data_IF_232271449903
#
_entry.id   IF_232271449903
#
_cell.length_a   1.000
_cell.length_b   1.000
_cell.length_c   1.000
_cell.angle_alpha   90.00
_cell.angle_beta   90.00
_cell.angle_gamma   90.00
#
_symmetry.space_group_name_H-M   'P 1'
#
loop_
_entity.id
_entity.type
_entity.pdbx_description
1 polymer ?
#
# COMPACT_ATOMS: atom_id res chain seq x y z
N UNK A 1 -32.66 10.47 5.54
CA UNK A 1 -32.19 9.38 6.58
C UNK A 1 -30.89 10.21 6.72
N UNK A 2 -30.82 10.62 8.40
CA UNK A 2 -29.59 10.92 9.00
C UNK A 2 -28.91 9.55 9.51
N UNK A 3 -28.25 8.99 9.09
CA UNK A 3 -26.97 8.42 9.49
C UNK A 3 -26.69 8.89 11.12
N UNK A 4 -26.70 8.60 11.68
CA UNK A 4 -26.02 9.33 13.08
C UNK A 4 -24.59 8.11 13.27
N UNK A 5 -23.65 8.88 12.82
CA UNK A 5 -22.37 9.03 12.46
C UNK A 5 -21.91 8.14 13.83
N UNK A 6 -21.75 6.59 14.05
CA UNK A 6 -21.39 6.42 15.74
C UNK A 6 -19.80 6.30 15.85
N UNK A 7 -19.61 6.92 17.22
CA UNK A 7 -18.30 7.13 17.75
C UNK A 7 -17.15 5.72 16.81
N UNK A 8 -17.74 4.69 16.71
CA UNK A 8 -17.02 3.45 15.97
C UNK A 8 -16.41 4.17 14.66
N UNK A 9 -17.15 4.78 14.11
CA UNK A 9 -17.32 5.24 12.66
C UNK A 9 -16.06 5.92 12.55
N UNK A 10 -16.05 6.83 13.45
CA UNK A 10 -14.79 7.65 13.88
C UNK A 10 -13.50 7.30 13.65
N UNK A 11 -13.37 6.15 14.74
CA UNK A 11 -12.17 5.27 15.24
C UNK A 11 -12.18 4.41 13.87
N UNK A 12 -12.79 3.83 13.23
CA UNK A 12 -12.49 3.50 11.83
C UNK A 12 -12.21 4.20 10.98
N UNK A 13 -12.50 5.51 10.84
CA UNK A 13 -11.94 6.34 9.89
C UNK A 13 -10.40 6.56 10.15
N UNK A 14 -10.73 6.59 11.13
CA UNK A 14 -8.69 7.69 11.66
C UNK A 14 -8.09 6.29 11.79
N UNK A 15 -8.75 5.04 11.84
CA UNK A 15 -7.63 3.63 11.23
C UNK A 15 -7.05 3.91 9.65
N UNK A 16 -8.33 4.08 9.18
CA UNK A 16 -8.15 4.16 7.43
C UNK A 16 -7.50 4.88 6.89
N UNK A 17 -7.23 6.51 7.26
CA UNK A 17 -6.30 7.40 7.45
C UNK A 17 -5.37 6.70 8.17
N UNK A 18 -4.81 6.70 9.19
CA UNK A 18 -3.49 6.23 9.54
C UNK A 18 -2.65 5.19 8.42
N UNK A 19 -3.39 4.06 7.93
CA UNK A 19 -3.26 3.53 6.89
C UNK A 19 -2.58 3.82 5.78
N UNK A 20 -3.53 4.81 5.30
CA UNK A 20 -3.10 5.24 3.76
C UNK A 20 -1.61 6.69 4.11
N UNK A 21 -1.60 7.24 5.34
CA UNK A 21 -1.08 7.92 5.43
C UNK A 21 0.93 7.20 5.76
N UNK A 22 0.24 5.66 6.29
CA UNK A 22 0.92 4.34 6.62
C UNK A 22 2.15 4.16 5.33
N UNK A 23 1.39 4.29 4.24
CA UNK A 23 1.43 3.49 2.28
C UNK A 23 2.38 4.58 1.82
N UNK A 24 1.77 6.15 2.13
CA UNK A 24 2.68 7.70 2.18
C UNK A 24 4.02 7.31 2.18
N UNK A 25 4.21 6.88 3.62
CA UNK A 25 4.92 7.51 4.59
C UNK A 25 6.52 6.06 4.09
N UNK A 26 5.69 4.90 3.72
CA UNK A 26 6.65 4.07 3.10
C UNK A 26 7.02 3.82 1.55
N UNK A 27 5.97 4.72 0.88
CA UNK A 27 6.74 4.67 -0.95
C UNK A 27 7.33 6.31 -0.79
N UNK A 28 7.34 7.09 0.12
CA UNK A 28 8.67 8.14 0.39
C UNK A 28 9.85 7.47 1.02
N UNK A 29 9.80 6.63 1.26
CA UNK A 29 10.92 6.08 2.27
C UNK A 29 11.14 4.79 1.36
N UNK A 30 11.27 4.56 0.21
CA UNK A 30 11.35 3.55 -0.85
C UNK A 30 12.82 4.15 -1.71
N UNK A 31 13.51 3.61 -1.28
CA UNK A 31 14.50 3.91 -1.39
C UNK A 31 14.97 3.24 -2.67
N UNK A 32 16.00 3.12 -3.49
CA UNK A 32 16.83 2.42 -4.47
C UNK A 32 16.90 0.95 -3.70
N UNK A 33 18.02 1.37 -2.62
CA UNK A 33 18.66 -0.06 -1.67
C UNK A 33 17.61 -0.81 -1.33
N UNK A 34 16.64 -0.02 -0.75
CA UNK A 34 15.24 -0.88 -0.19
C UNK A 34 15.14 -1.71 -1.54
N UNK A 35 14.92 -1.35 -2.88
CA UNK A 35 14.51 -1.86 -3.88
C UNK A 35 15.33 -3.36 -4.15
N UNK A 36 16.35 -2.80 -4.41
CA UNK A 36 17.70 -4.03 -4.66
C UNK A 36 17.53 -5.31 -3.40
N UNK A 37 17.10 -4.81 -2.11
CA UNK A 37 17.02 -6.22 -0.81
C UNK A 37 16.08 -6.61 -1.28
N UNK A 38 14.75 -5.69 -1.71
CA UNK A 38 13.65 -6.43 -2.20
C UNK A 38 13.97 -7.48 -3.19
N UNK A 39 14.36 -7.00 -4.84
CA UNK A 39 14.96 -8.15 -5.51
C UNK A 39 15.86 -9.39 -5.08
N UNK A 40 16.76 -9.21 -4.61
CA UNK A 40 17.52 -9.87 -3.87
C UNK A 40 16.79 -11.39 -3.00
N UNK A 41 15.76 -10.32 -1.90
CA UNK A 41 14.61 -11.47 -1.63
C UNK A 41 13.77 -12.05 -2.20
N UNK A 42 13.38 -11.58 -3.53
CA UNK A 42 12.50 -12.13 -4.59
C UNK A 42 13.15 -12.85 -5.28
N UNK A 43 14.84 -12.82 -5.57
CA UNK A 43 15.61 -14.16 -6.33
C UNK A 43 15.38 -15.46 -5.39
N UNK A 44 15.54 -15.21 -4.45
CA UNK A 44 15.51 -16.22 -2.97
C UNK A 44 14.40 -16.60 -2.97
N UNK A 45 13.01 -15.92 -2.69
CA UNK A 45 11.78 -16.85 -3.12
C UNK A 45 11.64 -17.47 -4.51
N UNK A 46 11.99 -16.95 -5.37
CA UNK A 46 11.87 -17.86 -6.83
C UNK A 46 12.77 -18.94 -6.67
N UNK A 47 13.91 -19.38 -5.83
CA UNK A 47 14.23 -20.43 -5.83
C UNK A 47 13.71 -21.40 -4.53
N UNK A 48 12.94 -20.80 -3.94
CA UNK A 48 12.45 -21.72 -2.44
C UNK A 48 11.06 -21.54 -2.36
N UNK A 49 10.20 -20.84 -2.74
CA UNK A 49 8.69 -21.19 -2.89
C UNK A 49 8.00 -21.51 -4.29
N UNK A 50 7.35 -22.57 -4.13
CA UNK A 50 6.77 -23.48 -5.39
C UNK A 50 5.80 -22.45 -5.61
N UNK A 51 5.03 -21.61 -4.87
CA UNK A 51 3.66 -20.84 -5.10
C UNK A 51 3.87 -19.83 -6.28
N UNK A 52 2.83 -19.99 -7.10
CA UNK A 52 2.39 -19.33 -8.00
C UNK A 52 2.43 -17.56 -8.11
N UNK A 53 1.65 -17.43 -6.66
CA UNK A 53 1.64 -15.74 -6.51
C UNK A 53 2.54 -15.16 -6.04
N UNK A 54 3.75 -15.75 -5.50
CA UNK A 54 4.85 -15.40 -4.60
C UNK A 54 6.21 -15.41 -6.09
N UNK A 55 6.08 -16.48 -6.78
CA UNK A 55 7.18 -16.29 -8.49
C UNK A 55 6.42 -15.43 -9.24
N UNK A 56 5.07 -15.06 -9.20
CA UNK A 56 4.77 -14.07 -9.86
C UNK A 56 5.21 -12.16 -9.39
N UNK A 57 5.25 -12.09 -8.10
CA UNK A 57 5.39 -11.28 -7.63
C UNK A 57 6.87 -10.75 -7.71
N UNK A 58 7.83 -12.10 -7.43
CA UNK A 58 9.10 -11.69 -7.18
C UNK A 58 9.61 -11.16 -8.84
N UNK A 59 9.07 -12.41 -9.96
CA UNK A 59 9.10 -11.53 -11.03
C UNK A 59 9.40 -9.98 -11.41
N UNK A 60 7.99 -9.72 -11.34
CA UNK A 60 7.68 -8.69 -11.34
C UNK A 60 8.26 -7.73 -10.54
N UNK A 61 8.62 -7.74 -9.33
CA UNK A 61 9.95 -6.73 -8.43
C UNK A 61 11.26 -7.03 -8.91
N UNK A 62 11.56 -8.30 -9.80
CA UNK A 62 12.94 -7.91 -10.90
C UNK A 62 12.82 -7.29 -11.81
N UNK A 63 11.78 -7.36 -12.68
CA UNK A 63 11.48 -6.80 -13.79
C UNK A 63 11.83 -5.47 -14.03
N UNK A 64 10.99 -4.79 -12.92
CA UNK A 64 10.28 -3.47 -12.55
C UNK A 64 11.01 -2.27 -12.11
N UNK A 65 11.51 -1.35 -12.55
CA UNK A 65 12.39 -0.02 -11.78
C UNK A 65 12.08 -0.18 -10.30
N UNK A 66 12.96 0.46 -9.54
CA UNK A 66 12.74 0.86 -7.99
C UNK A 66 11.60 2.04 -8.14
N UNK A 67 11.20 3.13 -8.63
CA UNK A 67 10.23 4.19 -8.85
C UNK A 67 9.11 3.82 -8.74
N UNK A 68 8.77 2.11 -9.24
CA UNK A 68 7.62 1.85 -9.23
C UNK A 68 6.41 1.43 -7.93
N UNK A 69 7.48 0.56 -7.21
CA UNK A 69 7.24 0.70 -5.93
C UNK A 69 6.87 1.58 -5.39
N UNK A 70 7.69 2.87 -5.47
CA UNK A 70 7.22 4.33 -4.71
C UNK A 70 6.00 5.07 -5.41
N UNK A 71 5.85 4.55 -6.45
CA UNK A 71 4.77 5.17 -7.52
C UNK A 71 3.39 4.55 -6.91
N UNK A 72 2.89 2.77 -6.87
CA UNK A 72 2.48 2.11 -6.55
C UNK A 72 1.83 2.47 -4.32
N UNK A 73 2.85 2.46 -4.19
CA UNK A 73 2.84 2.95 -2.94
C UNK A 73 1.92 4.19 -2.24
N UNK A 74 2.79 5.17 -3.03
CA UNK A 74 1.92 6.51 -3.08
C UNK A 74 0.39 6.60 -3.93
N UNK A 75 0.57 5.89 -4.96
CA UNK A 75 -0.81 5.64 -5.64
C UNK A 75 -2.08 5.35 -4.47
N UNK A 76 -1.79 3.87 -3.85
CA UNK A 76 -2.43 3.37 -2.81
C UNK A 76 -2.77 4.43 -1.44
N UNK A 77 -1.71 4.52 -1.05
CA UNK A 77 -1.98 5.49 0.39
C UNK A 77 -2.72 6.92 -0.34
N UNK A 78 -2.78 7.87 -1.51
CA UNK A 78 -3.65 8.61 -1.71
C UNK A 78 -4.76 8.40 -2.19
N UNK A 79 -5.15 6.63 -2.63
CA UNK A 79 -6.58 6.46 -3.12
C UNK A 79 -7.55 5.38 -1.41
N UNK A 80 -6.37 5.72 -0.41
CA UNK A 80 -7.36 5.03 0.78
C UNK A 80 -7.50 6.33 1.75
N UNK A 81 -6.40 7.53 1.25
CA UNK A 81 -6.78 8.75 1.96
C UNK A 81 -8.18 9.19 1.43
N UNK A 82 -7.90 9.60 0.21
CA UNK A 82 -9.21 10.08 -0.88
C UNK A 82 -10.18 9.75 -0.80
N UNK A 83 -10.41 7.88 -0.84
CA UNK A 83 -11.88 7.51 -0.29
C UNK A 83 -11.86 7.45 1.18
N UNK A 84 -11.24 7.83 2.15
CA UNK A 84 -11.85 8.07 3.66
C UNK A 84 -12.14 9.34 3.95
N UNK A 85 -12.20 10.26 2.87
CA UNK A 85 -12.12 11.61 2.70
C UNK A 85 -13.37 11.94 2.35
N UNK A 86 -13.63 11.26 1.17
CA UNK A 86 -14.58 11.32 0.48
C UNK A 86 -16.00 10.46 1.37
N UNK A 87 -15.70 9.51 1.81
CA UNK A 87 -16.65 9.35 2.62
C UNK A 87 -16.88 9.63 3.83
N UNK A 88 -16.75 10.86 4.28
CA UNK A 88 -16.55 11.64 5.02
C UNK A 88 -18.03 12.55 4.80
N UNK A 89 -17.92 13.08 3.15
CA UNK A 89 -18.63 13.57 2.81
C UNK A 89 -20.07 12.97 1.90
N UNK A 90 -20.02 11.97 1.76
CA UNK A 90 -21.42 11.33 1.31
C UNK A 90 -22.21 10.88 2.57
N UNK A 91 -21.45 10.57 4.30
CA UNK A 91 -22.30 9.98 5.33
C UNK A 91 -22.69 11.41 6.11
N UNK A 92 -22.56 12.21 5.96
CA UNK A 92 -23.43 13.54 6.16
C UNK A 92 -24.40 13.94 5.53
#
# INVERSE_FOLDING_TARGET
MLFKQTGIEWIFQILLIAIGVFFLFYGFKYTPEKHQKAREQSEVDLRTKKDFQYKWLAKFIMKTPWWSGRIFFIIIGVFIVFLAVIGKGLFQ
#
